data_IF_237768739085
#
_entry.id   IF_237768739085
#
_cell.length_a   1.000
_cell.length_b   1.000
_cell.length_c   1.000
_cell.angle_alpha   90.00
_cell.angle_beta   90.00
_cell.angle_gamma   90.00
#
_symmetry.space_group_name_H-M   'P 1'
#
loop_
_entity.id
_entity.type
_entity.pdbx_description
1 polymer ?
#
# COMPACT_ATOMS: atom_id res chain seq x y z
N UNK A 1 -3.03 0.67 -3.57
CA UNK A 1 -3.23 1.70 -2.79
C UNK A 1 -1.77 1.38 -2.55
N UNK A 2 -1.15 -0.57 -2.52
CA UNK A 2 0.01 -0.68 -1.80
C UNK A 2 1.41 -0.70 -2.73
N UNK A 3 0.80 -0.72 -4.12
CA UNK A 3 1.60 -0.94 -5.44
C UNK A 3 1.68 -2.72 -5.67
N UNK A 4 1.09 -3.44 -4.45
CA UNK A 4 1.17 -4.89 -4.56
C UNK A 4 0.13 -5.26 -5.36
N UNK A 5 0.09 -6.82 -6.34
CA UNK A 5 -1.26 -7.14 -6.80
C UNK A 5 -1.72 -7.75 -5.68
N UNK A 6 -2.84 -8.39 -6.08
CA UNK A 6 -4.01 -9.29 -5.17
C UNK A 6 -3.27 -10.65 -5.07
N UNK A 7 -2.79 -11.07 -6.04
CA UNK A 7 -1.45 -12.07 -5.84
C UNK A 7 -0.25 -12.39 -5.08
N UNK A 8 0.04 -11.11 -4.81
CA UNK A 8 1.17 -11.11 -4.32
C UNK A 8 0.80 -10.74 -2.44
N UNK A 9 -0.64 -9.90 -1.66
CA UNK A 9 -0.76 -9.68 -1.05
C UNK A 9 -1.21 -11.27 -0.29
N UNK A 10 -1.92 -11.88 -1.55
CA UNK A 10 -2.34 -13.42 -1.20
C UNK A 10 -0.85 -14.06 -0.82
N UNK A 11 -0.06 -14.47 -1.65
CA UNK A 11 1.55 -14.92 -1.04
C UNK A 11 2.22 -13.93 0.17
N UNK A 12 2.16 -12.97 0.27
CA UNK A 12 3.15 -12.38 1.22
C UNK A 12 2.62 -12.27 2.60
N UNK A 13 0.62 -12.37 2.70
CA UNK A 13 0.24 -13.05 3.99
C UNK A 13 0.32 -14.26 4.44
N UNK A 14 0.79 -15.14 3.76
CA UNK A 14 0.70 -16.55 3.70
C UNK A 14 1.89 -16.94 4.64
N UNK A 15 1.80 -17.65 5.54
CA UNK A 15 3.07 -17.99 6.49
C UNK A 15 4.09 -19.12 5.82
N UNK A 16 5.07 -18.80 5.71
CA UNK A 16 5.94 -20.23 5.79
C UNK A 16 6.67 -20.55 6.24
N UNK A 17 7.76 -21.41 6.40
CA UNK A 17 9.12 -22.31 7.42
C UNK A 17 9.58 -20.66 8.18
N UNK A 18 9.55 -19.62 7.04
CA UNK A 18 10.05 -18.34 7.81
C UNK A 18 9.14 -17.29 8.24
N UNK A 19 8.00 -17.70 8.68
CA UNK A 19 6.77 -16.82 8.82
C UNK A 19 6.61 -16.23 7.51
N UNK A 20 5.43 -14.87 7.28
CA UNK A 20 4.89 -14.66 6.41
C UNK A 20 5.57 -13.35 6.55
N UNK A 21 5.90 -12.53 5.02
CA UNK A 21 6.33 -11.31 4.82
C UNK A 21 5.72 -10.00 5.84
N UNK A 22 4.14 -9.83 5.87
CA UNK A 22 3.28 -9.37 6.53
C UNK A 22 2.20 -9.72 6.48
N UNK A 23 1.77 -10.45 8.04
CA UNK A 23 0.37 -10.96 7.90
C UNK A 23 -0.66 -9.42 8.51
N UNK A 24 -1.80 -9.50 8.02
CA UNK A 24 -3.05 -8.34 8.10
C UNK A 24 -2.97 -8.60 9.47
N UNK A 25 -3.25 -7.20 10.46
CA UNK A 25 -3.67 -7.11 11.91
C UNK A 25 -4.89 -6.97 12.37
N UNK A 26 -5.76 -6.62 11.19
CA UNK A 26 -7.59 -6.28 11.83
C UNK A 26 -7.49 -7.76 11.13
N UNK A 27 -7.33 -8.90 10.13
CA UNK A 27 -7.75 -9.85 9.61
C UNK A 27 -7.51 -10.15 8.56
N UNK A 28 -6.47 -11.18 9.03
CA UNK A 28 -5.99 -12.09 8.01
C UNK A 28 -6.69 -13.44 7.05
N UNK A 29 -7.98 -13.93 7.67
CA UNK A 29 -9.26 -14.41 7.50
C UNK A 29 -10.20 -13.71 6.68
N UNK A 30 -10.87 -14.62 5.51
CA UNK A 30 -12.09 -13.33 4.76
C UNK A 30 -12.89 -13.30 5.48
N UNK A 31 -13.07 -11.66 5.60
CA UNK A 31 -12.81 -11.10 4.45
C UNK A 31 -10.96 -9.83 5.24
N UNK A 32 -10.23 -10.29 4.05
CA UNK A 32 -8.95 -9.90 4.42
C UNK A 32 -9.02 -8.32 4.21
N UNK A 33 -8.18 -8.02 6.12
CA UNK A 33 -8.60 -6.27 6.22
C UNK A 33 -6.89 -6.33 6.77
N UNK A 34 -6.73 -4.94 6.26
CA UNK A 34 -5.32 -4.54 6.81
C UNK A 34 -5.49 -3.36 7.27
N UNK A 35 -4.47 -2.58 8.50
CA UNK A 35 -4.33 -1.46 8.90
C UNK A 35 -3.46 -0.05 8.19
N UNK A 36 -3.53 0.93 8.47
CA UNK A 36 -2.97 1.91 7.93
C UNK A 36 -1.35 1.53 7.59
N UNK A 37 -0.80 0.73 9.34
CA UNK A 37 0.56 0.47 8.56
C UNK A 37 0.84 -0.52 8.32
N UNK A 38 -0.01 -1.54 8.34
CA UNK A 38 0.32 -2.34 7.24
C UNK A 38 0.28 -1.99 5.84
N UNK A 39 -0.56 -1.04 4.97
CA UNK A 39 -0.13 -0.42 4.39
C UNK A 39 1.33 0.00 3.70
N UNK A 40 1.21 0.64 4.26
CA UNK A 40 3.13 1.36 4.56
C UNK A 40 4.18 0.27 4.65
N UNK A 41 3.81 -1.02 5.70
CA UNK A 41 4.49 -1.55 5.39
C UNK A 41 4.70 -3.12 4.08
N UNK A 42 3.27 -3.18 3.54
CA UNK A 42 3.63 -3.28 2.12
C UNK A 42 4.11 -2.44 0.82
N UNK A 43 4.06 -1.01 0.93
CA UNK A 43 4.60 -0.05 0.37
C UNK A 43 5.81 -0.23 0.32
N UNK A 44 6.46 -0.18 1.36
CA UNK A 44 8.07 -0.46 1.56
C UNK A 44 8.40 -1.93 1.03
N UNK A 45 7.46 -2.71 1.19
CA UNK A 45 7.79 -4.25 0.43
C UNK A 45 8.23 -4.19 -1.06
N UNK A 46 7.11 -3.41 -1.50
CA UNK A 46 6.85 -3.39 -2.92
C UNK A 46 7.77 -2.39 -3.30
N UNK A 47 8.25 -1.24 -2.91
CA UNK A 47 9.28 -0.48 -3.45
C UNK A 47 10.93 -1.26 -3.03
N UNK A 48 10.74 -1.92 -2.07
CA UNK A 48 12.51 -2.44 -1.80
C UNK A 48 12.25 -3.65 -3.02
N UNK A 49 11.36 -4.50 -3.40
CA UNK A 49 11.49 -5.35 -4.47
C UNK A 49 11.90 -4.70 -6.01
N UNK A 50 11.67 -3.75 -6.14
CA UNK A 50 12.44 -2.99 -7.45
C UNK A 50 14.15 -3.27 -7.66
N UNK A 51 14.95 -3.19 -6.54
CA UNK A 51 16.24 -3.60 -6.68
C UNK A 51 17.02 -4.46 -6.05
N UNK A 52 15.76 -5.44 -5.02
CA UNK A 52 16.25 -6.40 -4.59
C UNK A 52 15.23 -8.02 -4.56
N UNK A 53 15.06 -9.25 -4.34
CA UNK A 53 14.95 -10.43 -4.51
C UNK A 53 13.89 -10.54 -3.77
N UNK A 54 12.36 -11.33 -3.23
CA UNK A 54 11.16 -11.12 -2.06
C UNK A 54 12.60 -12.41 -1.24
N UNK A 55 13.22 -12.98 -1.65
CA UNK A 55 13.96 -14.01 -0.75
C UNK A 55 15.05 -13.13 -0.05
N UNK A 56 15.58 -12.05 -0.60
CA UNK A 56 16.38 -10.94 0.23
C UNK A 56 15.84 -10.60 1.03
N UNK A 57 14.03 -9.82 1.04
CA UNK A 57 13.11 -9.27 1.68
C UNK A 57 13.20 -10.08 2.72
N UNK A 58 12.77 -11.49 3.05
CA UNK A 58 12.19 -12.06 4.01
C UNK A 58 13.49 -12.70 4.57
N UNK A 59 14.66 -12.67 4.07
CA UNK A 59 16.11 -12.85 5.21
C UNK A 59 16.41 -11.61 6.37
N UNK A 60 15.77 -10.58 5.64
CA UNK A 60 15.91 -9.52 6.15
C UNK A 60 15.07 -9.53 7.38
N UNK A 61 13.78 -9.65 6.95
CA UNK A 61 12.71 -9.77 8.02
C UNK A 61 12.86 -10.75 8.99
N UNK A 62 13.68 -12.35 8.87
CA UNK A 62 13.78 -12.68 9.27
C UNK A 62 15.24 -12.50 10.65
N UNK A 63 16.23 -11.91 10.13
CA UNK A 63 16.84 -11.11 10.55
C UNK A 63 16.30 -9.70 11.77
N UNK A 64 15.66 -9.03 11.01
CA UNK A 64 14.81 -8.29 12.13
C UNK A 64 14.67 -9.05 13.06
N UNK A 65 13.90 -10.16 13.28
CA UNK A 65 13.16 -11.07 14.34
C UNK A 65 13.65 -11.61 15.09
N UNK A 66 14.41 -12.27 14.80
CA UNK A 66 15.70 -13.33 15.35
C UNK A 66 16.25 -13.28 15.53
N UNK A 67 17.39 -12.40 15.04
CA UNK A 67 18.95 -11.90 15.22
C UNK A 67 18.85 -10.75 15.93
N UNK A 68 18.21 -9.83 15.60
CA UNK A 68 17.72 -8.26 16.62
C UNK A 68 16.64 -7.97 17.48
N UNK A 69 15.78 -9.27 17.68
CA UNK A 69 14.84 -9.33 18.53
C UNK A 69 13.96 -8.06 18.46
N UNK A 70 13.91 -7.86 17.33
CA UNK A 70 13.07 -6.71 17.13
C UNK A 70 11.29 -6.89 16.47
N UNK A 71 11.13 -6.41 17.34
CA UNK A 71 8.90 -7.08 17.68
C UNK A 71 8.23 -6.11 17.30
N UNK A 72 8.37 -4.78 16.99
CA UNK A 72 7.39 -3.91 16.63
C UNK A 72 7.01 -3.81 14.97
N UNK A 73 5.64 -3.69 14.74
CA UNK A 73 5.81 -3.76 13.72
C UNK A 73 6.27 -2.86 12.28
N UNK A 74 6.16 -3.44 11.21
CA UNK A 74 7.00 -3.27 10.10
C UNK A 74 7.22 -1.64 9.97
N UNK A 75 6.22 -1.43 10.09
CA UNK A 75 5.93 0.32 9.32
C UNK A 75 6.81 1.10 10.68
N UNK A 76 7.32 0.72 11.67
CA UNK A 76 8.56 1.32 12.55
C UNK A 76 9.50 1.47 12.21
N UNK A 77 10.27 0.74 11.55
CA UNK A 77 11.38 0.54 10.99
C UNK A 77 11.51 1.04 9.36
N UNK A 78 12.70 1.66 9.11
CA UNK A 78 12.89 2.45 7.85
C UNK A 78 13.89 1.33 7.28
N UNK A 79 13.83 1.15 6.03
CA UNK A 79 14.57 0.43 5.53
C UNK A 79 15.23 1.09 4.23
N UNK A 80 16.58 0.66 3.67
CA UNK A 80 17.12 0.97 2.31
C UNK A 80 17.85 0.00 2.01
N UNK A 81 17.89 0.22 0.78
CA UNK A 81 18.38 -0.66 -0.16
C UNK A 81 19.91 -0.83 -1.36
N UNK A 82 20.83 -1.23 -1.77
CA UNK A 82 21.40 -1.33 -2.51
C UNK A 82 21.46 -2.39 -2.94
N UNK A 83 22.33 -2.78 -4.14
CA UNK A 83 22.45 -3.71 -5.55
C UNK A 83 22.54 -4.88 -4.25
N UNK A 84 23.25 -5.05 -3.37
CA UNK A 84 23.68 -6.21 -2.55
C UNK A 84 22.97 -6.71 -1.56
N UNK A 85 22.33 -5.88 -0.79
CA UNK A 85 21.61 -6.01 0.67
C UNK A 85 20.64 -4.79 1.26
N UNK A 86 19.98 -5.12 2.04
CA UNK A 86 19.00 -4.22 2.93
C UNK A 86 19.29 -3.95 4.37
N UNK A 87 19.21 -2.74 4.30
CA UNK A 87 19.98 -1.94 5.88
C UNK A 87 18.65 -1.55 6.67
N UNK A 88 18.95 -1.56 8.32
CA UNK A 88 17.62 -0.94 9.09
C UNK A 88 18.64 0.30 9.50
N UNK A 89 17.61 1.28 9.16
CA UNK A 89 18.22 2.44 10.00
C UNK A 89 17.56 2.89 11.12
N UNK A 90 19.08 3.19 12.01
CA UNK A 90 18.39 3.92 13.17
C UNK A 90 19.14 5.00 13.23
N UNK A 91 18.80 6.03 14.68
CA UNK A 91 19.20 7.04 14.52
C UNK A 91 20.28 7.92 14.50
N UNK A 92 21.43 7.05 14.80
CA UNK A 92 23.00 7.07 15.02
C UNK A 92 23.48 6.36 14.20
N UNK A 93 23.07 4.76 13.39
CA UNK A 93 23.58 3.65 13.14
C UNK A 93 22.76 2.97 11.71
N UNK A 94 23.30 2.25 11.05
CA UNK A 94 22.87 1.66 10.38
C UNK A 94 23.43 -0.06 9.88
N UNK A 95 22.28 -0.89 10.21
CA UNK A 95 22.65 -2.09 10.15
C UNK A 95 22.01 -3.14 9.24
N UNK A 96 22.96 -3.63 8.71
CA UNK A 96 23.06 -4.38 7.36
C UNK A 96 22.39 -5.65 7.85
N UNK A 97 21.12 -5.74 7.43
CA UNK A 97 19.79 -7.08 7.51
C UNK A 97 20.57 -8.21 7.25
N UNK A 98 21.37 -8.41 6.18
CA UNK A 98 21.60 -9.59 5.34
C UNK A 98 23.34 -10.02 5.44
N UNK A 99 24.08 -9.31 6.27
CA UNK A 99 25.24 -9.45 5.68
C UNK A 99 26.45 -9.27 7.53
N UNK A 100 25.23 -8.44 8.06
CA UNK A 100 25.37 -8.15 9.30
C UNK A 100 27.12 -7.22 9.83
N UNK A 101 27.24 -6.02 8.93
CA UNK A 101 28.17 -4.95 9.14
C UNK A 101 27.41 -3.66 9.00
N UNK A 102 27.97 -2.65 9.87
CA UNK A 102 27.64 -1.59 10.30
C UNK A 102 28.39 0.00 9.53
N UNK A 103 27.63 0.84 8.88
CA UNK A 103 28.11 1.95 8.47
C UNK A 103 26.72 2.71 7.09
N UNK A 104 25.72 3.25 7.51
CA UNK A 104 25.64 4.61 6.68
C UNK A 104 23.75 4.98 6.91
N UNK A 105 24.18 6.56 6.80
CA UNK A 105 22.84 7.18 7.19
C UNK A 105 22.17 7.73 6.34
N UNK A 106 20.61 7.50 6.55
CA UNK A 106 19.39 7.58 5.28
C UNK A 106 18.14 8.45 5.66
N UNK A 107 17.76 8.88 4.61
CA UNK A 107 16.09 9.60 4.26
C UNK A 107 15.60 8.67 3.38
N UNK A 108 14.22 7.87 3.97
CA UNK A 108 13.53 6.94 3.09
C UNK A 108 11.96 6.12 3.21
N UNK A 109 11.65 7.09 4.87
CA UNK A 109 10.16 6.62 4.91
C UNK A 109 9.22 7.67 4.37
N UNK A 110 10.15 9.02 4.47
CA UNK A 110 8.92 10.16 3.30
C UNK A 110 8.85 9.36 1.90
N UNK A 111 9.80 8.21 1.21
CA UNK A 111 9.83 8.12 -0.39
C UNK A 111 8.69 7.32 -0.72
N UNK A 112 7.81 6.18 0.72
CA UNK A 112 6.84 5.76 0.10
C UNK A 112 5.75 6.12 0.77
N UNK A 113 5.83 6.97 1.14
CA UNK A 113 4.45 8.15 0.80
C UNK A 113 3.94 8.06 -0.29
N UNK A 114 5.01 9.13 -0.91
CA UNK A 114 4.83 9.78 -2.27
C UNK A 114 4.71 8.83 -3.14
N UNK A 115 4.51 9.49 -4.57
CA UNK A 115 4.39 8.69 -5.72
C UNK A 115 5.92 7.96 -6.11
N UNK A 116 5.82 6.91 -6.50
CA UNK A 116 6.60 6.13 -7.34
C UNK A 116 6.11 5.23 -8.64
N UNK A 117 7.45 4.52 -9.12
CA UNK A 117 6.85 3.76 -9.99
C UNK A 117 7.46 2.00 -10.00
N UNK A 118 6.47 1.48 -10.52
CA UNK A 118 6.99 -0.26 -10.23
C UNK A 118 6.40 -1.11 -11.61
N UNK A 119 7.18 -1.48 -12.40
CA UNK A 119 7.30 -2.91 -13.64
C UNK A 119 6.30 -1.63 -13.97
N UNK A 120 6.85 -0.20 -14.58
CA UNK A 120 5.66 0.40 -15.71
C UNK A 120 4.25 0.92 -15.29
N UNK A 121 4.04 0.68 -13.56
CA UNK A 121 2.71 1.59 -13.28
C UNK A 121 3.33 2.30 -12.29
N UNK A 122 2.26 3.25 -12.33
CA UNK A 122 2.43 4.32 -11.33
C UNK A 122 1.55 4.08 -10.44
N UNK A 123 2.33 4.15 -8.75
CA UNK A 123 1.97 4.59 -7.75
C UNK A 123 1.59 5.63 -7.02
N UNK A 124 0.45 6.11 -7.25
CA UNK A 124 0.25 7.18 -6.86
C UNK A 124 0.23 7.66 -5.40
N UNK A 125 0.38 8.76 -4.87
CA UNK A 125 0.74 9.22 -3.36
C UNK A 125 -0.06 8.26 -2.62
N UNK A 126 0.62 8.25 -1.24
CA UNK A 126 -1.06 7.47 -0.44
C UNK A 126 -1.62 7.80 0.33
N UNK A 127 -1.01 9.58 0.78
CA UNK A 127 -2.21 10.78 1.09
C UNK A 127 -2.71 11.49 0.92
N UNK A 128 -2.59 11.54 -0.49
CA UNK A 128 -2.93 12.33 -1.53
C UNK A 128 -3.22 11.85 -2.78
N UNK A 129 -3.77 10.55 -3.31
CA UNK A 129 -3.97 9.79 -4.44
C UNK A 129 -4.16 10.63 -5.84
N UNK A 130 -5.39 11.47 -5.33
CA UNK A 130 -5.35 12.49 -6.65
C UNK A 130 -6.02 13.87 -5.75
N UNK A 131 -5.81 14.92 -6.56
CA UNK A 131 -5.96 16.12 -6.25
C UNK A 131 -7.43 16.59 -5.23
N UNK A 132 -8.40 15.28 -5.19
CA UNK A 132 -9.27 16.03 -4.18
C UNK A 132 -9.54 14.92 -3.56
N UNK A 133 -8.81 13.81 -3.46
CA UNK A 133 -9.02 12.41 -2.74
C UNK A 133 -7.88 12.21 -1.81
N UNK A 134 -7.91 11.73 -0.21
CA UNK A 134 -7.40 11.82 1.11
C UNK A 134 -7.31 10.27 1.25
N UNK A 135 -6.23 10.14 1.94
CA UNK A 135 -6.06 9.31 3.03
C UNK A 135 -5.74 9.49 3.89
N UNK A 136 -6.75 9.37 5.12
CA UNK A 136 -6.47 9.54 6.58
C UNK A 136 -6.82 8.18 7.60
N UNK A 137 -5.68 7.72 8.47
CA UNK A 137 -6.64 6.57 9.12
C UNK A 137 -7.39 6.93 10.14
N UNK A 138 -7.35 8.11 10.56
CA UNK A 138 -8.31 8.80 11.44
C UNK A 138 -9.78 9.41 10.76
N UNK A 139 -9.56 8.69 9.86
CA UNK A 139 -10.90 8.97 8.68
C UNK A 139 -11.68 7.64 8.39
N UNK A 140 -13.08 7.42 8.28
CA UNK A 140 -13.21 5.85 8.20
C UNK A 140 -11.90 4.90 8.02
N UNK A 141 -11.36 4.80 8.98
CA UNK A 141 -10.17 3.98 8.82
C UNK A 141 -9.21 4.27 8.04
N UNK A 142 -9.02 5.28 7.29
CA UNK A 142 -7.91 5.13 6.49
C UNK A 142 -8.58 4.42 4.69
N UNK A 143 -9.85 4.60 4.59
CA UNK A 143 -10.40 4.65 3.51
C UNK A 143 -10.09 5.82 2.58
N UNK A 144 -9.97 5.85 1.02
CA UNK A 144 -10.30 7.08 0.83
C UNK A 144 -10.95 7.71 0.63
N UNK A 145 -11.51 9.44 0.89
CA UNK A 145 -12.04 9.69 1.03
C UNK A 145 -11.91 11.42 -0.05
N UNK A 146 -13.11 11.35 -0.78
CA UNK A 146 -13.35 13.18 -1.34
C UNK A 146 -12.79 14.11 -0.09
N UNK A 147 -11.84 14.87 -0.33
CA UNK A 147 -11.18 15.96 0.58
C UNK A 147 -12.07 16.99 1.05
N UNK A 148 -12.30 17.16 2.80
CA UNK A 148 -13.09 17.98 3.09
C UNK A 148 -14.89 16.79 3.36
N UNK A 149 -14.98 16.31 2.83
CA UNK A 149 -16.60 15.44 2.74
C UNK A 149 -16.61 14.30 3.86
N UNK A 150 -15.67 13.67 4.32
CA UNK A 150 -15.65 12.39 4.60
C UNK A 150 -16.53 11.04 3.38
N UNK A 151 -16.77 11.57 2.33
CA UNK A 151 -17.52 10.59 0.99
C UNK A 151 -16.43 10.04 0.62
N UNK A 152 -16.85 8.58 1.05
CA UNK A 152 -15.79 7.53 0.25
C UNK A 152 -15.35 8.01 -1.48
N UNK A 153 -14.33 7.69 -1.92
CA UNK A 153 -14.54 7.97 -3.39
C UNK A 153 -15.15 7.14 -4.23
N UNK A 154 -15.29 5.93 -3.43
CA UNK A 154 -16.09 4.47 -4.62
C UNK A 154 -17.69 4.92 -4.82
N UNK A 155 -18.26 5.28 -3.64
CA UNK A 155 -19.92 5.89 -3.44
C UNK A 155 -19.86 7.15 -4.27
N UNK A 156 -19.04 7.98 -4.91
CA UNK A 156 -18.61 8.96 -5.83
C UNK A 156 -18.66 8.54 -6.99
N UNK A 157 -17.46 7.72 -6.85
CA UNK A 157 -17.07 6.98 -8.22
C UNK A 157 -18.35 6.36 -8.80
N UNK A 158 -19.25 5.51 -7.99
CA UNK A 158 -20.60 4.66 -8.44
C UNK A 158 -21.69 5.40 -9.04
N UNK A 159 -22.31 6.76 -8.54
CA UNK A 159 -22.87 7.63 -9.29
C UNK A 159 -22.83 7.89 -10.40
N UNK A 160 -21.50 8.68 -11.07
CA UNK A 160 -20.98 8.70 -11.96
C UNK A 160 -20.94 7.54 -13.11
N UNK A 161 -20.96 5.95 -12.54
CA UNK A 161 -20.82 4.49 -13.12
C UNK A 161 -22.26 4.41 -13.56
N UNK A 162 -23.76 5.04 -12.56
CA UNK A 162 -25.01 4.90 -12.72
C UNK A 162 -25.50 5.86 -13.55
N UNK A 163 -24.65 7.36 -13.91
CA UNK A 163 -24.76 7.96 -15.07
C UNK A 163 -25.24 9.22 -15.16
N UNK A 164 -24.79 9.75 -13.51
CA UNK A 164 -24.74 10.87 -13.02
C UNK A 164 -23.97 11.60 -13.22
N UNK A 165 -24.05 13.06 -14.23
CA UNK A 165 -23.37 13.88 -14.66
C UNK A 165 -22.56 14.75 -13.32
N UNK A 166 -21.13 14.93 -13.30
CA UNK A 166 -20.15 15.00 -12.06
C UNK A 166 -20.72 16.38 -11.92
N UNK A 167 -21.36 17.58 -12.02
CA UNK A 167 -22.08 18.34 -11.65
C UNK A 167 -23.26 18.55 -11.09
N UNK A 168 -23.85 17.57 -10.70
CA UNK A 168 -24.96 17.07 -10.82
C UNK A 168 -24.86 16.10 -9.38
N UNK A 169 -23.63 15.78 -8.82
CA UNK A 169 -23.18 14.81 -7.45
C UNK A 169 -23.44 15.45 -6.49
N UNK A 170 -23.14 16.87 -6.63
CA UNK A 170 -23.77 17.76 -4.91
C UNK A 170 -25.39 17.73 -4.87
N UNK A 171 -25.92 17.04 -5.91
CA UNK A 171 -27.35 16.64 -5.52
C UNK A 171 -28.04 15.63 -4.30
N UNK A 172 -26.58 14.79 -4.28
CA UNK A 172 -26.42 13.57 -3.35
C UNK A 172 -25.25 13.78 -2.28
N UNK A 173 -24.23 14.61 -2.99
CA UNK A 173 -23.15 14.66 -1.49
C UNK A 173 -23.06 16.34 -1.76
N UNK A 174 -23.53 17.44 -0.92
CA UNK A 174 -23.30 19.05 -1.05
C UNK A 174 -22.25 19.68 -1.17
N UNK A 175 -21.18 18.80 -0.03
CA UNK A 175 -20.06 19.20 -0.30
C UNK A 175 -18.91 18.43 -1.40
N UNK A 176 -19.66 17.64 -2.39
CA UNK A 176 -18.66 17.27 -3.42
C UNK A 176 -18.40 17.70 -5.02
N UNK A 177 -17.67 18.30 -5.58
CA UNK A 177 -17.46 19.44 -6.23
C UNK A 177 -17.52 18.52 -7.82
N UNK A 178 -18.15 18.79 -9.16
CA UNK A 178 -17.60 18.23 -10.12
C UNK A 178 -16.67 17.90 -9.99
N UNK A 179 -15.28 18.20 -10.23
CA UNK A 179 -13.92 17.66 -10.30
C UNK A 179 -13.50 16.94 -9.15
N UNK A 180 -14.25 16.88 -8.03
CA UNK A 180 -14.06 15.94 -7.08
C UNK A 180 -14.57 14.91 -7.57
N UNK A 181 -15.69 14.64 -7.92
CA UNK A 181 -16.30 13.33 -8.71
C UNK A 181 -15.25 12.79 -9.65
N UNK A 182 -15.00 13.67 -10.77
CA UNK A 182 -14.08 12.94 -11.65
C UNK A 182 -12.58 12.51 -10.99
N UNK A 183 -12.28 13.08 -10.33
CA UNK A 183 -10.71 12.58 -9.40
C UNK A 183 -11.33 11.14 -8.92
N UNK A 184 -12.44 11.31 -8.87
CA UNK A 184 -13.00 9.90 -7.63
C UNK A 184 -13.27 9.14 -8.16
N UNK A 185 -13.86 8.95 -9.59
CA UNK A 185 -13.79 8.39 -10.77
C UNK A 185 -12.70 7.64 -11.24
N UNK A 186 -11.47 8.38 -11.80
CA UNK A 186 -10.29 8.52 -12.21
C UNK A 186 -9.65 7.31 -11.17
N UNK A 187 -9.50 7.51 -10.00
CA UNK A 187 -9.28 6.62 -8.95
C UNK A 187 -9.71 5.54 -8.49
N UNK A 188 -10.81 5.23 -8.69
CA UNK A 188 -11.54 4.07 -8.83
C UNK A 188 -11.53 2.94 -10.24
N UNK A 189 -11.32 3.98 -11.12
CA UNK A 189 -10.60 3.31 -12.63
C UNK A 189 -8.98 2.81 -12.19
N UNK A 190 -8.18 3.36 -11.50
CA UNK A 190 -6.85 3.00 -11.04
C UNK A 190 -7.03 1.45 -10.10
N UNK A 191 -7.73 1.84 -8.87
CA UNK A 191 -8.39 0.40 -8.20
C UNK A 191 -8.62 -0.81 -8.84
N UNK A 192 -9.68 -0.35 -9.58
CA UNK A 192 -10.18 -1.48 -10.24
C UNK A 192 -9.12 -2.30 -11.56
N UNK A 193 -8.32 -1.29 -11.66
CA UNK A 193 -7.12 -2.17 -12.63
C UNK A 193 -5.98 -3.39 -12.02
N UNK A 194 -6.62 -3.04 -10.70
CA UNK A 194 -5.47 -4.49 -9.82
C UNK A 194 -6.20 -5.14 -9.74
N UNK A 195 -7.38 -5.24 -9.86
CA UNK A 195 -8.76 -6.67 -9.69
C UNK A 195 -8.59 -7.25 -10.81
N UNK A 196 -8.64 -8.77 -11.09
CA UNK A 196 -8.36 -9.10 -12.17
C UNK A 196 -10.03 -9.26 -12.89
N UNK A 197 -10.00 -8.87 -14.44
CA UNK A 197 -11.38 -8.63 -15.12
C UNK A 197 -11.94 -9.93 -14.61
N UNK A 198 -13.35 -9.54 -14.04
CA UNK A 198 -14.86 -10.67 -13.85
C UNK A 198 -14.62 -11.75 -14.97
N UNK A 199 -14.26 -11.65 -16.06
CA UNK A 199 -13.87 -13.00 -17.14
C UNK A 199 -13.15 -13.84 -17.23
N UNK A 200 -11.94 -13.82 -15.86
CA UNK A 200 -11.30 -14.67 -15.16
C UNK A 200 -11.05 -15.59 -13.84
N UNK A 201 -12.28 -15.16 -13.83
CA UNK A 201 -12.95 -15.29 -12.12
C UNK A 201 -13.72 -17.12 -12.53
N UNK A 202 -14.83 -16.41 -13.81
CA UNK A 202 -16.01 -17.53 -14.22
C UNK A 202 -15.27 -18.88 -15.53
N UNK A 203 -14.28 -18.64 -15.85
CA UNK A 203 -13.25 -19.25 -16.77
C UNK A 203 -12.67 -20.13 -15.55
N UNK A 204 -12.39 -20.06 -14.26
CA UNK A 204 -12.01 -20.61 -13.46
C UNK A 204 -12.41 -21.59 -12.65
N UNK A 205 -14.19 -21.23 -12.59
CA UNK A 205 -15.10 -21.54 -12.18
C UNK A 205 -15.84 -22.73 -12.82
N UNK A 206 -15.50 -23.11 -13.65
CA UNK A 206 -16.34 -23.96 -14.60
C UNK A 206 -15.04 -25.15 -15.59
#
# INVERSE_FOLDING_TARGET
MSGATLRQLAHWRKATNRGAVLAPEVSATRPVLYFFRDLIALRTCVKLRSDTSLQKIRRALDTLRDDLGEREHLSEYQFVTDESTIYLVEPEQAADLVRNRSNLVIYQLVDVLRPFYRDGRHIPDLLRPRDHVTVDPGVRGGIPVIEGARVPYDDVAALLRDGVPPERVSDYYPSVSGKAALDAADFADYVDSYEPRKEQREAAAG
#
